data_IF_007497100634
#
_entry.id   IF_007497100634
#
_cell.length_a   1.000
_cell.length_b   1.000
_cell.length_c   1.000
_cell.angle_alpha   90.00
_cell.angle_beta   90.00
_cell.angle_gamma   90.00
#
_symmetry.space_group_name_H-M   'P 1'
#
loop_
_entity.id
_entity.type
_entity.pdbx_description
1 polymer ?
#
# COMPACT_ATOMS: atom_id res chain seq x y z
N UNK A 1 14.04 -24.47 -29.51
CA UNK A 1 13.87 -23.16 -29.36
C UNK A 1 12.86 -23.54 -28.37
N UNK A 2 12.82 -22.70 -27.20
CA UNK A 2 11.43 -22.92 -26.75
C UNK A 2 11.05 -21.74 -26.38
N UNK A 3 9.41 -21.31 -26.70
CA UNK A 3 8.95 -19.67 -26.78
C UNK A 3 8.40 -19.81 -25.36
N UNK A 4 8.58 -18.53 -25.16
CA UNK A 4 7.78 -17.78 -24.63
C UNK A 4 7.95 -18.18 -22.67
N UNK A 5 9.23 -17.84 -22.68
CA UNK A 5 9.45 -17.59 -20.63
C UNK A 5 8.79 -16.26 -20.53
N UNK A 6 8.05 -15.91 -20.19
CA UNK A 6 7.35 -14.05 -19.97
C UNK A 6 8.18 -13.92 -18.54
N UNK A 7 8.98 -12.81 -18.44
CA UNK A 7 9.83 -12.67 -17.35
C UNK A 7 8.44 -11.65 -16.39
N UNK A 8 8.54 -12.56 -15.01
CA UNK A 8 7.79 -12.39 -14.23
C UNK A 8 8.78 -11.74 -13.23
N UNK A 9 8.15 -10.21 -12.54
CA UNK A 9 9.15 -9.69 -11.53
C UNK A 9 7.78 -9.11 -10.05
N UNK A 10 7.77 -9.38 -9.01
CA UNK A 10 7.19 -8.85 -8.01
C UNK A 10 7.14 -7.69 -8.02
N UNK A 11 6.01 -7.16 -7.94
CA UNK A 11 5.83 -5.22 -7.49
C UNK A 11 5.49 -5.27 -6.28
N UNK A 12 5.46 -3.94 -5.36
CA UNK A 12 4.74 -3.51 -4.54
C UNK A 12 3.27 -3.37 -5.00
N UNK A 13 2.20 -3.00 -4.59
CA UNK A 13 0.95 -2.39 -5.07
C UNK A 13 0.87 -1.67 -4.02
N UNK A 14 0.96 -0.32 -4.22
CA UNK A 14 0.35 0.77 -3.44
C UNK A 14 -0.73 1.07 -3.70
N UNK A 15 -2.01 0.69 -4.78
CA UNK A 15 -3.36 1.14 -4.69
C UNK A 15 -3.77 0.37 -3.95
N UNK A 16 -3.32 -0.99 -3.90
CA UNK A 16 -3.86 -1.99 -3.20
C UNK A 16 -3.45 -1.78 -1.56
N UNK A 17 -2.38 -1.24 -1.34
CA UNK A 17 -2.56 -0.86 0.05
C UNK A 17 -3.25 0.49 0.65
N UNK A 18 -3.88 1.84 -0.40
CA UNK A 18 -4.41 2.20 -0.29
C UNK A 18 -5.73 2.31 -0.08
N UNK A 19 -6.65 0.96 -1.27
CA UNK A 19 -7.85 0.62 -0.53
C UNK A 19 -8.00 0.15 0.65
N UNK A 20 -7.12 -1.21 1.17
CA UNK A 20 -7.26 -1.54 2.46
C UNK A 20 -6.91 -0.43 3.90
N UNK A 21 -6.37 0.77 3.53
CA UNK A 21 -6.16 1.54 4.41
C UNK A 21 -7.56 2.30 4.44
N UNK A 22 -8.27 2.08 3.45
CA UNK A 22 -9.27 3.26 3.20
C UNK A 22 -10.53 2.42 3.61
N UNK A 23 -10.77 1.15 3.67
CA UNK A 23 -11.77 0.07 4.14
C UNK A 23 -11.53 0.21 5.67
N UNK A 24 -10.37 -0.23 6.25
CA UNK A 24 -10.60 -0.12 7.57
C UNK A 24 -10.52 1.47 8.53
N UNK A 25 -9.85 2.20 7.50
CA UNK A 25 -10.84 3.96 8.09
C UNK A 25 -12.01 3.65 8.17
N UNK A 26 -13.03 3.31 6.65
CA UNK A 26 -14.53 3.45 7.11
C UNK A 26 -15.10 2.18 7.93
N UNK A 27 -14.67 1.00 8.25
CA UNK A 27 -15.09 0.44 9.63
C UNK A 27 -14.96 0.52 10.97
N UNK A 28 -13.82 1.61 11.20
CA UNK A 28 -13.90 2.64 12.06
C UNK A 28 -14.23 3.79 12.40
N UNK A 29 -14.89 4.19 11.14
CA UNK A 29 -15.65 5.47 11.41
C UNK A 29 -15.18 6.65 11.05
N UNK A 30 -13.29 6.66 10.67
CA UNK A 30 -12.27 7.63 10.93
C UNK A 30 -12.23 8.00 9.44
N UNK A 31 -11.81 9.46 10.59
CA UNK A 31 -11.11 10.48 8.95
C UNK A 31 -9.63 10.56 8.75
N UNK A 32 -9.22 10.68 7.35
CA UNK A 32 -7.78 10.56 6.85
C UNK A 32 -6.95 11.57 8.23
N UNK A 33 -7.52 12.49 8.74
CA UNK A 33 -6.63 13.08 9.57
C UNK A 33 -6.61 12.37 11.05
N UNK A 34 -7.37 11.62 11.42
CA UNK A 34 -7.45 10.79 12.41
C UNK A 34 -6.61 9.34 12.48
N UNK A 35 -6.33 8.86 11.09
CA UNK A 35 -5.02 8.28 11.12
C UNK A 35 -3.78 8.74 10.89
N UNK A 36 -4.00 9.94 10.33
CA UNK A 36 -2.59 10.87 10.36
C UNK A 36 -2.11 10.72 11.59
N UNK A 37 -2.90 11.18 13.00
CA UNK A 37 -2.62 11.28 14.42
C UNK A 37 -2.13 9.78 14.81
N UNK A 38 -2.70 8.72 14.22
CA UNK A 38 -2.50 7.87 14.78
C UNK A 38 -0.71 6.83 14.61
N UNK A 39 -0.63 7.03 13.23
CA UNK A 39 0.63 6.39 12.69
C UNK A 39 1.21 7.50 11.87
N UNK A 40 1.36 8.68 12.95
CA UNK A 40 2.23 9.52 12.34
C UNK A 40 3.13 10.04 10.98
N UNK A 41 1.48 9.63 10.15
CA UNK A 41 2.21 10.02 8.70
C UNK A 41 1.13 10.73 7.96
N UNK A 42 1.26 11.42 7.38
CA UNK A 42 0.73 13.15 6.83
C UNK A 42 -0.74 12.06 5.85
N UNK A 43 -1.73 12.58 6.12
CA UNK A 43 -3.39 12.11 5.50
C UNK A 43 -2.91 12.52 3.91
N UNK A 44 -1.88 13.89 3.48
CA UNK A 44 -1.79 13.77 1.81
C UNK A 44 -0.43 12.19 1.52
N UNK A 45 0.41 12.37 2.15
CA UNK A 45 0.99 10.76 1.59
C UNK A 45 0.25 9.53 2.11
N UNK A 46 -0.46 9.76 2.85
CA UNK A 46 -1.66 8.29 2.42
C UNK A 46 -2.54 8.24 1.57
N UNK A 47 -2.35 9.22 1.05
CA UNK A 47 -3.82 9.72 0.25
C UNK A 47 -3.11 9.13 -1.08
N UNK A 48 -1.90 9.57 -1.73
CA UNK A 48 -0.70 9.63 -2.53
C UNK A 48 -0.39 8.62 -3.01
N UNK A 49 -0.41 7.39 -2.07
CA UNK A 49 -0.44 5.43 -2.09
C UNK A 49 -1.51 5.44 -3.39
N UNK A 50 -2.79 6.09 -3.41
CA UNK A 50 -3.33 5.88 -4.72
C UNK A 50 -2.95 6.31 -6.05
N UNK A 51 -1.99 7.68 -6.14
CA UNK A 51 -1.33 7.81 -7.44
C UNK A 51 -0.45 6.30 -7.98
N UNK A 52 0.11 5.34 -7.11
CA UNK A 52 1.47 4.95 -7.63
C UNK A 52 2.64 5.84 -6.72
N UNK A 53 3.62 4.74 -7.57
CA UNK A 53 5.12 5.33 -8.05
C UNK A 53 5.65 5.68 -6.80
N UNK A 54 6.29 6.20 -6.51
CA UNK A 54 7.89 6.11 -5.38
C UNK A 54 7.04 6.09 -3.88
N UNK A 55 7.34 5.61 -3.09
CA UNK A 55 6.79 5.58 -1.50
C UNK A 55 7.79 5.33 -0.73
N UNK A 56 7.63 6.18 -0.14
CA UNK A 56 9.08 5.97 1.77
C UNK A 56 8.83 4.58 2.19
N UNK A 57 9.86 4.25 2.69
CA UNK A 57 9.84 2.78 3.67
C UNK A 57 9.16 3.19 4.58
N UNK A 58 9.03 4.06 5.54
CA UNK A 58 9.18 4.19 6.71
C UNK A 58 7.26 4.43 6.80
N UNK A 59 6.77 5.64 5.95
CA UNK A 59 5.82 5.81 5.54
C UNK A 59 5.00 4.08 4.85
N UNK A 60 5.32 3.77 4.09
CA UNK A 60 4.97 2.01 3.90
C UNK A 60 4.57 1.30 5.14
N UNK A 61 5.55 1.11 6.13
CA UNK A 61 5.61 0.36 6.98
C UNK A 61 4.69 0.55 8.30
N UNK A 62 4.31 2.19 8.27
CA UNK A 62 3.53 2.24 9.08
C UNK A 62 2.30 2.09 9.15
N UNK A 63 1.94 2.44 7.66
CA UNK A 63 0.54 1.67 7.02
C UNK A 63 -0.18 0.57 7.28
N UNK A 64 1.27 -0.13 6.84
CA UNK A 64 0.86 -1.92 7.17
C UNK A 64 1.10 -2.32 8.30
N UNK A 65 1.75 -1.88 9.39
CA UNK A 65 1.59 -2.26 10.52
C UNK A 65 -0.10 -1.69 11.36
N UNK A 66 -0.74 -0.25 11.29
CA UNK A 66 -1.51 -0.23 11.51
C UNK A 66 -2.98 -0.86 10.59
N UNK A 67 -2.80 -1.75 9.42
CA UNK A 67 -3.75 -2.33 9.18
C UNK A 67 -3.46 -3.82 9.45
N UNK A 68 -2.75 -4.43 10.37
CA UNK A 68 -2.23 -5.91 10.94
C UNK A 68 -1.45 -6.44 10.18
N UNK A 69 -1.15 -6.55 9.18
CA UNK A 69 -0.71 -7.26 7.94
C UNK A 69 0.67 -7.17 7.31
N UNK A 70 1.68 -7.99 7.10
CA UNK A 70 2.47 -7.78 6.53
C UNK A 70 2.84 -7.14 4.99
N UNK A 71 4.04 -6.67 4.90
CA UNK A 71 4.17 -5.98 3.20
C UNK A 71 4.06 -7.06 2.29
N UNK A 72 4.17 -7.79 2.46
CA UNK A 72 4.20 -9.11 1.11
C UNK A 72 2.85 -8.73 1.04
N UNK A 73 1.68 -8.92 2.06
CA UNK A 73 0.53 -8.73 1.47
C UNK A 73 0.14 -7.70 0.05
N UNK A 74 0.74 -7.35 -0.24
CA UNK A 74 0.74 -6.01 -1.21
C UNK A 74 1.55 -6.07 -2.54
N UNK A 75 2.50 -7.57 -2.16
CA UNK A 75 3.73 -7.35 -3.54
C UNK A 75 2.94 -8.44 -4.28
N UNK A 76 2.80 -8.34 -5.36
CA UNK A 76 1.88 -9.09 -6.39
C UNK A 76 3.01 -9.13 -8.09
N UNK A 77 2.71 -10.23 -8.33
CA UNK A 77 3.42 -10.61 -9.65
C UNK A 77 2.87 -10.05 -10.89
N UNK A 78 4.22 -9.49 -11.42
CA UNK A 78 3.76 -8.63 -12.99
C UNK A 78 4.33 -9.15 -13.70
N UNK A 79 3.48 -9.34 -15.07
CA UNK A 79 4.15 -9.30 -16.26
C UNK A 79 5.07 -8.73 -16.95
N UNK A 80 6.06 -8.55 -16.98
CA UNK A 80 6.56 -7.36 -18.49
C UNK A 80 6.87 -7.41 -19.56
#
# INVERSE_FOLDING_TARGET
MRAGESLSMRRFDSNALYYAMNEKRQDRGMTWADISKEIHVSASTIRRTKAGGRMEVDGMIAMVDWLGVPVETFVRETTI
#
